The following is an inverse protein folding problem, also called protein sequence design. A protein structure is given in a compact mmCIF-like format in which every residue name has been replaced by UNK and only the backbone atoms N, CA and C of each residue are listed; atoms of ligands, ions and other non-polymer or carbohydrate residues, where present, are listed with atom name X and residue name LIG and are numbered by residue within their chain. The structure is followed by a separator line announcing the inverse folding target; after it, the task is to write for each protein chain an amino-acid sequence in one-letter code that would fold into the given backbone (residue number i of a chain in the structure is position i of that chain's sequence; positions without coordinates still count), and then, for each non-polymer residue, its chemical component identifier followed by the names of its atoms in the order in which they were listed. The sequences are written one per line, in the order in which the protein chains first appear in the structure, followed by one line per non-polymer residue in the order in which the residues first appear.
data_IF_610096661136
#
_entry.id   IF_610096661136
#
_cell.length_a   1.000
_cell.length_b   1.000
_cell.length_c   1.000
_cell.angle_alpha   90.00
_cell.angle_beta   90.00
_cell.angle_gamma   90.00
#
_symmetry.space_group_name_H-M   'P 1'
#
loop_
_entity.id
_entity.type
_entity.pdbx_description
1 polymer ?
#
# COMPACT_ATOMS: atom_id res chain seq x y z
N UNK A 1 -8.12 30.39 9.56
CA UNK A 1 -6.86 29.23 9.46
C UNK A 1 -7.24 27.76 8.69
N UNK A 2 -6.35 27.84 7.96
CA UNK A 2 -6.11 26.54 6.89
C UNK A 2 -5.75 25.62 7.87
N UNK A 3 -6.37 24.65 8.11
CA UNK A 3 -6.20 23.06 8.67
C UNK A 3 -5.41 22.54 8.90
N UNK A 4 -4.10 22.24 9.83
CA UNK A 4 -2.96 21.47 9.53
C UNK A 4 -3.46 20.37 8.63
N UNK A 5 -3.30 20.08 7.24
CA UNK A 5 -3.42 19.18 6.26
C UNK A 5 -2.26 18.08 6.99
N UNK A 6 -3.16 16.96 8.07
CA UNK A 6 -2.30 15.54 8.40
C UNK A 6 -1.05 15.03 7.58
N UNK A 7 -0.10 15.40 8.11
CA UNK A 7 1.30 14.16 6.58
C UNK A 7 -0.06 13.24 6.04
N UNK A 8 -0.42 13.17 4.96
CA UNK A 8 -0.58 11.94 4.28
C UNK A 8 0.48 10.94 4.41
N UNK A 9 0.91 10.34 5.27
CA UNK A 9 1.44 9.23 6.12
C UNK A 9 1.63 8.54 5.29
N UNK A 10 2.63 8.59 4.26
CA UNK A 10 3.12 7.79 3.09
C UNK A 10 3.49 6.30 3.53
N UNK A 11 2.62 5.74 3.41
CA UNK A 11 3.09 4.11 3.67
C UNK A 11 3.98 3.43 3.09
N UNK A 12 5.21 3.42 4.03
CA UNK A 12 6.16 2.58 3.44
C UNK A 12 5.74 1.11 3.41
N UNK A 13 6.93 0.53 2.33
CA UNK A 13 6.80 -0.75 1.85
C UNK A 13 6.83 -1.77 3.15
N UNK A 14 7.25 -0.95 3.67
CA UNK A 14 8.12 -1.55 5.27
C UNK A 14 6.96 -2.01 6.08
N UNK A 15 6.37 -1.06 6.10
CA UNK A 15 5.35 -1.15 7.32
C UNK A 15 3.90 -1.73 6.50
N UNK A 16 3.69 -1.96 5.55
CA UNK A 16 3.20 -2.80 5.06
C UNK A 16 2.89 -4.51 4.66
N UNK A 17 4.75 -4.43 4.51
CA UNK A 17 4.76 -6.19 4.80
C UNK A 17 4.89 -6.30 6.25
N UNK A 18 5.19 -5.61 7.11
CA UNK A 18 4.78 -5.89 8.76
C UNK A 18 3.89 -6.23 9.25
N UNK A 19 2.64 -4.97 8.37
CA UNK A 19 1.25 -5.76 9.27
C UNK A 19 0.78 -6.78 8.61
N UNK A 20 0.95 -6.93 7.11
CA UNK A 20 0.76 -8.44 6.14
C UNK A 20 1.26 -9.60 6.93
N UNK A 21 2.62 -9.85 7.57
CA UNK A 21 2.98 -10.72 8.32
C UNK A 21 2.34 -10.97 9.54
N UNK A 22 1.88 -10.00 10.26
CA UNK A 22 0.87 -9.95 11.20
C UNK A 22 -0.50 -10.47 11.76
N UNK A 23 -0.74 -10.70 9.61
CA UNK A 23 -1.98 -11.01 9.62
C UNK A 23 -2.01 -12.72 9.99
N UNK A 24 -2.49 -13.82 10.26
CA UNK A 24 -2.42 -15.24 10.51
C UNK A 24 -3.68 -16.09 9.11
N UNK A 25 -4.85 -15.13 9.47
CA UNK A 25 -5.89 -15.54 8.48
C UNK A 25 -5.66 -15.02 7.12
N UNK A 26 -5.66 -15.90 6.62
CA UNK A 26 -5.38 -16.18 5.28
C UNK A 26 -6.98 -15.08 4.35
N UNK A 27 -7.83 -14.82 4.52
CA UNK A 27 -9.25 -14.18 4.14
C UNK A 27 -8.71 -12.72 4.72
N UNK A 28 -8.53 -12.57 5.76
CA UNK A 28 -7.90 -11.33 6.35
C UNK A 28 -6.76 -10.60 5.74
N UNK A 29 -5.70 -11.53 5.46
CA UNK A 29 -4.48 -10.67 4.83
C UNK A 29 -4.58 -10.44 3.21
N UNK A 30 -5.66 -11.31 2.09
CA UNK A 30 -6.23 -11.04 1.52
C UNK A 30 -6.61 -9.43 1.07
N UNK A 31 -7.95 -9.08 2.34
CA UNK A 31 -8.92 -7.92 2.19
C UNK A 31 -7.72 -6.86 2.87
N UNK A 32 -6.63 -6.99 3.11
CA UNK A 32 -5.58 -6.46 4.06
C UNK A 32 -4.93 -5.72 2.96
N UNK A 33 -4.32 -6.98 1.97
CA UNK A 33 -3.69 -6.74 0.56
C UNK A 33 -4.18 -5.40 0.00
N UNK A 34 -5.86 -6.02 -0.44
CA UNK A 34 -6.52 -4.90 -1.68
C UNK A 34 -6.72 -3.60 -1.08
N UNK A 35 -6.89 -3.70 0.36
CA UNK A 35 -6.84 -2.52 0.99
C UNK A 35 -5.85 -1.53 0.70
N UNK A 36 -4.25 -2.06 1.38
CA UNK A 36 -3.43 -1.16 1.06
C UNK A 36 -2.69 -1.25 -0.74
N UNK A 37 -3.45 -1.72 -1.66
CA UNK A 37 -3.46 -1.89 -2.98
C UNK A 37 -4.08 -0.66 -3.18
N UNK A 38 -5.42 -0.37 -2.88
CA UNK A 38 -5.77 1.11 -3.58
C UNK A 38 -5.36 2.06 -2.53
N UNK A 39 -4.70 1.99 -1.52
CA UNK A 39 -3.90 3.13 -0.90
C UNK A 39 -2.41 3.73 -1.48
N UNK A 40 -1.81 2.63 -2.32
CA UNK A 40 -0.89 2.39 -3.03
C UNK A 40 -0.91 3.22 -4.37
N UNK A 41 -2.08 2.88 -5.10
CA UNK A 41 -2.59 3.08 -6.26
C UNK A 41 -3.06 4.73 -5.91
N UNK A 42 -3.67 5.31 -4.95
CA UNK A 42 -3.46 6.80 -4.68
C UNK A 42 -2.39 7.66 -4.38
N UNK A 43 -1.50 7.12 -3.70
CA UNK A 43 -0.42 7.70 -3.27
C UNK A 43 0.51 7.53 -4.93
N UNK A 44 0.55 6.56 -5.48
CA UNK A 44 1.36 6.84 -6.68
C UNK A 44 0.74 7.40 -7.53
N UNK A 45 -0.45 8.02 -7.85
CA UNK A 45 -1.36 9.08 -8.37
C UNK A 45 -0.66 10.69 -8.23
N UNK A 46 -0.81 10.11 -6.73
CA UNK A 46 -0.49 11.78 -5.70
C UNK A 46 0.81 11.96 -6.05
N UNK A 47 1.78 11.20 -6.40
CA UNK A 47 3.42 10.97 -6.16
C UNK A 47 3.73 11.32 -7.89
N UNK A 48 3.03 10.94 -8.69
CA UNK A 48 2.63 11.03 -10.26
C UNK A 48 2.66 12.89 -10.56
N UNK A 49 1.66 13.31 -9.70
CA UNK A 49 1.27 14.69 -9.96
C UNK A 49 2.22 15.29 -9.36
N UNK A 50 2.97 14.97 -8.09
CA UNK A 50 4.04 15.83 -7.58
C UNK A 50 5.86 15.97 -8.11
N UNK A 51 5.57 14.75 -9.42
CA UNK A 51 6.90 13.96 -9.85
C UNK A 51 8.02 13.33 -8.82
N UNK A 52 7.29 12.67 -7.46
CA UNK A 52 8.30 12.66 -6.90
C UNK A 52 8.68 10.99 -7.14
N UNK A 53 9.49 10.49 -6.52
CA UNK A 53 10.09 9.42 -6.63
C UNK A 53 8.87 8.27 -6.56
N UNK A 54 8.21 7.10 -7.40
CA UNK A 54 7.17 6.23 -7.37
C UNK A 54 7.45 4.90 -6.89
N UNK A 55 9.31 4.85 -7.82
CA UNK A 55 9.63 3.50 -7.24
C UNK A 55 9.33 2.76 -6.29
N UNK A 56 9.31 3.18 -4.91
CA UNK A 56 9.24 2.35 -4.03
C UNK A 56 7.82 1.99 -3.88
N UNK A 57 6.65 3.28 -4.21
CA UNK A 57 5.02 2.48 -4.55
C UNK A 57 5.02 1.51 -5.31
N UNK A 58 5.64 1.94 -6.80
CA UNK A 58 5.11 0.72 -7.71
C UNK A 58 5.44 -0.89 -7.58
N UNK A 59 6.90 -0.93 -6.43
CA UNK A 59 7.24 -2.36 -5.87
C UNK A 59 6.69 -2.82 -4.91
N UNK A 60 5.78 -1.52 -4.08
CA UNK A 60 4.19 -2.33 -3.30
C UNK A 60 3.88 -3.22 -4.20
N UNK A 61 3.22 -2.18 -5.11
CA UNK A 61 2.06 -2.40 -5.77
C UNK A 61 1.97 -3.84 -6.26
N UNK A 62 3.21 -4.07 -7.02
CA UNK A 62 3.73 -5.36 -7.22
C UNK A 62 3.61 -6.67 -6.28
N UNK A 63 4.16 -6.87 -5.20
CA UNK A 63 3.91 -7.02 -4.24
C UNK A 63 3.06 -7.59 -3.85
N UNK A 64 1.83 -6.41 -3.25
CA UNK A 64 0.62 -6.51 -2.93
C UNK A 64 -0.51 -7.58 -3.87
N UNK A 65 -0.02 -6.90 -5.10
CA UNK A 65 -0.89 -8.02 -6.29
C UNK A 65 -0.22 -9.07 -6.41
N UNK A 66 1.09 -9.52 -6.08
CA UNK A 66 1.52 -11.45 -6.21
C UNK A 66 0.41 -11.83 -5.13
N UNK A 67 0.79 -11.23 -3.52
CA UNK A 67 0.55 -11.75 -2.60
C UNK A 67 -0.73 -12.01 -2.75
N UNK A 68 -1.78 -11.28 -3.10
CA UNK A 68 -3.26 -11.20 -2.81
C UNK A 68 -3.67 -12.65 -3.81
N UNK A 69 -2.70 -12.79 -5.22
CA UNK A 69 -2.55 -13.80 -6.23
C UNK A 69 -2.65 -15.15 -5.39
N UNK A 70 -1.61 -15.22 -4.57
CA UNK A 70 -0.46 -16.40 -4.24
C UNK A 70 -2.19 -16.58 -2.96
N UNK A 71 -2.73 -16.06 -2.41
CA UNK A 71 -3.40 -15.80 -1.07
C UNK A 71 -4.93 -16.36 -2.04
N UNK A 72 -4.76 -16.18 -3.28
CA UNK A 72 -6.32 -16.87 -3.86
C UNK A 72 -6.12 -17.71 -4.64
N UNK A 73 -5.17 -18.70 -4.27
CA UNK A 73 -4.45 -19.76 -5.33
C UNK A 73 -5.02 -21.07 -4.24
#
# INVERSE_FOLDING_TARGET
MPAPTKPVSFLSSGFIKLKLKGITSKPERKKACEVYLKRMEVQREAQKKSRTSIEDTDDTIRFLKAEIEHLSR
#
